data_IF_477902295900
#
_entry.id   IF_477902295900
#
_cell.length_a   1.000
_cell.length_b   1.000
_cell.length_c   1.000
_cell.angle_alpha   90.00
_cell.angle_beta   90.00
_cell.angle_gamma   90.00
#
_symmetry.space_group_name_H-M   'P 1'
#
loop_
_entity.id
_entity.type
_entity.pdbx_description
1 polymer ?
#
# COMPACT_ATOMS: atom_id res chain seq x y z
N UNK A 1 -8.59 2.01 -3.81
CA UNK A 1 -8.75 2.60 -2.30
C UNK A 1 -7.88 1.83 -1.45
N UNK A 2 -7.24 2.23 -0.46
CA UNK A 2 -5.84 1.78 0.08
C UNK A 2 -6.32 2.17 1.50
N UNK A 3 -6.01 0.77 2.14
CA UNK A 3 -6.37 0.83 4.28
C UNK A 3 -4.48 0.30 4.45
N UNK A 4 -4.26 1.21 5.46
CA UNK A 4 -3.23 0.79 6.55
C UNK A 4 -3.52 -0.07 7.67
N UNK A 5 -3.23 -1.22 7.93
CA UNK A 5 -3.47 -2.00 9.11
C UNK A 5 -2.65 -1.68 10.65
N UNK A 6 -2.90 -2.27 11.73
CA UNK A 6 -2.31 -2.08 13.40
C UNK A 6 -1.28 -3.14 13.02
N UNK A 7 -0.75 -4.21 12.23
CA UNK A 7 0.24 -5.02 12.69
C UNK A 7 0.97 -4.34 10.84
N UNK A 8 1.04 -3.47 10.56
CA UNK A 8 2.48 -3.05 9.56
C UNK A 8 1.88 -3.64 8.03
N UNK A 9 0.39 -4.19 7.68
CA UNK A 9 0.38 -4.25 6.40
C UNK A 9 -0.41 -3.00 5.94
N UNK A 10 -0.09 -3.44 4.63
CA UNK A 10 -1.43 -2.58 3.75
C UNK A 10 -2.10 -3.08 2.86
N UNK A 11 -3.29 -2.59 2.56
CA UNK A 11 -4.50 -3.24 1.58
C UNK A 11 -5.18 -2.24 0.55
N UNK A 12 -4.95 -3.43 -0.45
CA UNK A 12 -4.97 -2.23 -2.17
C UNK A 12 -6.18 -2.96 -2.51
N UNK A 13 -7.33 -2.23 -2.99
CA UNK A 13 -8.54 -2.63 -3.92
C UNK A 13 -8.67 -1.66 -4.68
N UNK A 14 -8.51 -2.68 -5.84
CA UNK A 14 -8.80 -2.13 -7.72
C UNK A 14 -10.62 -1.77 -7.47
N UNK A 15 -11.37 -0.37 -7.60
CA UNK A 15 -12.56 -0.35 -7.47
C UNK A 15 -13.33 -0.70 -8.56
N UNK A 16 -12.79 -1.22 -9.91
CA UNK A 16 -13.76 -1.41 -11.08
C UNK A 16 -14.11 -3.52 -10.26
N UNK A 17 -13.39 -3.63 -10.09
CA UNK A 17 -14.01 -5.32 -9.88
C UNK A 17 -13.39 -5.99 -8.41
N UNK A 18 -12.92 -5.16 -7.44
CA UNK A 18 -13.13 -5.46 -6.49
C UNK A 18 -11.84 -6.33 -6.02
N UNK A 19 -10.58 -6.95 -7.02
CA UNK A 19 -9.93 -6.74 -6.85
C UNK A 19 -8.93 -6.60 -5.84
N UNK A 20 -8.32 -7.37 -4.66
CA UNK A 20 -7.47 -6.89 -3.86
C UNK A 20 -6.10 -7.45 -3.89
N UNK A 21 -5.24 -6.74 -2.95
CA UNK A 21 -3.68 -6.85 -2.92
C UNK A 21 -3.30 -6.71 -1.58
N UNK A 22 -2.27 -7.09 -1.46
CA UNK A 22 -2.68 -6.96 0.56
C UNK A 22 -0.67 -7.50 0.64
N UNK A 23 -0.07 -5.84 0.90
CA UNK A 23 1.49 -5.89 0.93
C UNK A 23 1.49 -6.35 2.60
N UNK A 24 2.25 -7.41 2.80
CA UNK A 24 3.08 -7.88 4.16
C UNK A 24 3.82 -7.19 4.69
N UNK A 25 4.11 -6.69 5.93
CA UNK A 25 5.19 -6.47 6.82
C UNK A 25 6.06 -5.20 5.75
N UNK A 26 4.78 -4.26 5.62
CA UNK A 26 5.50 -2.85 5.19
C UNK A 26 6.39 -1.99 6.45
N UNK A 27 5.74 -2.47 7.38
CA UNK A 27 6.00 -1.64 9.18
C UNK A 27 6.12 -2.37 9.98
N UNK A 28 7.08 -2.13 10.88
CA UNK A 28 7.13 -3.08 12.10
C UNK A 28 6.22 -2.34 13.07
N UNK A 29 4.25 -2.79 12.99
CA UNK A 29 4.14 -2.21 13.94
C UNK A 29 2.64 -1.39 12.75
N UNK A 30 1.73 -0.19 13.34
CA UNK A 30 0.65 0.29 12.61
C UNK A 30 1.03 0.79 11.43
N UNK A 31 0.13 0.97 10.37
CA UNK A 31 0.40 1.93 9.77
C UNK A 31 -0.36 2.99 9.71
N UNK A 32 0.48 4.42 9.76
CA UNK A 32 0.13 5.86 10.49
C UNK A 32 -0.55 6.88 9.85
N UNK A 33 0.24 6.50 8.29
CA UNK A 33 -0.17 7.62 7.51
C UNK A 33 0.08 7.09 6.23
N UNK A 34 -1.13 7.13 5.04
CA UNK A 34 -1.33 7.06 3.84
C UNK A 34 -1.32 7.80 2.50
N UNK A 35 -0.49 8.40 1.41
CA UNK A 35 -0.43 8.84 0.78
C UNK A 35 -0.04 8.79 -0.88
N UNK A 36 -0.94 8.69 -2.04
CA UNK A 36 -0.60 8.45 -3.22
C UNK A 36 0.58 9.84 -3.78
N UNK A 37 1.36 9.40 -4.61
CA UNK A 37 1.50 10.81 -5.27
C UNK A 37 0.61 11.07 -6.75
N UNK A 38 0.66 12.38 -6.66
CA UNK A 38 -0.26 12.77 -7.71
C UNK A 38 -0.18 12.38 -9.15
N UNK A 39 0.77 11.94 -9.37
CA UNK A 39 0.36 10.96 -10.99
C UNK A 39 0.03 9.23 -10.76
N UNK A 40 -0.25 8.87 -9.10
CA UNK A 40 -0.79 7.83 -8.47
C UNK A 40 0.11 6.59 -8.99
N UNK A 41 1.04 7.16 -9.41
CA UNK A 41 2.11 5.72 -9.45
C UNK A 41 2.97 5.20 -8.55
N UNK A 42 2.79 5.98 -6.97
CA UNK A 42 3.86 5.26 -6.09
C UNK A 42 2.45 5.69 -4.79
N UNK A 43 2.63 4.61 -3.79
CA UNK A 43 2.39 4.81 -2.47
C UNK A 43 3.09 5.13 -1.46
N UNK A 44 2.89 6.08 -0.86
CA UNK A 44 3.94 6.82 0.34
C UNK A 44 3.04 6.01 1.64
N UNK A 45 3.83 5.38 2.79
CA UNK A 45 3.73 5.06 3.72
C UNK A 45 4.34 5.16 5.03
N UNK A 46 4.06 6.04 6.02
CA UNK A 46 4.77 6.04 7.64
C UNK A 46 4.40 5.25 8.67
N UNK A 47 4.94 4.40 9.57
CA UNK A 47 4.71 3.41 10.69
C UNK A 47 5.26 3.69 12.21
N UNK A 48 4.50 3.07 12.84
CA UNK A 48 5.11 3.45 14.12
C UNK A 48 7.02 2.21 14.16
N UNK A 49 7.60 2.16 13.35
CA UNK A 49 8.95 1.41 13.13
C UNK A 49 9.55 2.93 12.78
N UNK A 50 8.76 4.40 12.62
CA UNK A 50 9.71 5.53 12.92
C UNK A 50 10.34 5.84 11.15
N UNK A 51 9.62 4.92 10.11
CA UNK A 51 10.30 4.04 8.38
C UNK A 51 9.32 4.52 7.84
N UNK A 52 9.71 5.53 6.95
CA UNK A 52 8.88 5.89 5.56
C UNK A 52 8.83 4.28 4.38
N UNK A 53 8.27 3.69 3.51
CA UNK A 53 8.01 2.88 2.51
C UNK A 53 7.70 3.68 1.46
N UNK A 54 8.25 3.45 0.03
CA UNK A 54 7.43 4.07 -1.35
C UNK A 54 7.37 2.28 -1.63
N UNK A 55 5.80 2.11 -2.24
CA UNK A 55 5.64 1.27 -3.01
C UNK A 55 5.16 1.60 -4.59
N UNK A 56 5.90 0.97 -5.31
CA UNK A 56 4.99 1.37 -6.69
C UNK A 56 4.30 0.29 -7.33
N UNK A 57 2.82 0.91 -8.35
CA UNK A 57 2.25 0.39 -8.40
C UNK A 57 2.87 -1.11 -9.41
N UNK A 58 3.92 -0.43 -10.70
CA UNK A 58 3.97 -1.70 -11.22
C UNK A 58 4.48 -3.12 -10.36
N UNK A 59 5.15 -3.46 -9.29
CA UNK A 59 4.91 -4.54 -8.69
C UNK A 59 3.70 -5.10 -8.29
N UNK A 60 2.31 -4.61 -8.13
CA UNK A 60 1.21 -4.90 -7.12
C UNK A 60 0.28 -5.26 -8.18
N UNK A 61 -0.29 -5.12 -9.50
CA UNK A 61 -1.35 -5.18 -10.55
C UNK A 61 -1.05 -5.84 -11.84
N UNK A 62 0.13 -6.60 -12.34
CA UNK A 62 0.40 -7.47 -13.90
C UNK A 62 -0.34 -8.51 -12.75
N UNK A 63 -1.61 -9.05 -13.51
CA UNK A 63 -2.16 -10.16 -14.01
C UNK A 63 -2.22 -9.65 -15.72
N UNK A 64 -1.06 -10.65 -16.51
CA UNK A 64 -1.44 -10.44 -18.30
C UNK A 64 -2.95 -10.65 -18.12
N UNK A 65 -3.27 -10.40 -19.97
CA UNK A 65 -4.15 -10.57 -20.85
C UNK A 65 -4.80 -12.19 -20.88
#
# INVERSE_FOLDING_TARGET
>A
MVSGSLVGSIVIVRLNDGERVVVQKVHEGRVSHLAFTPDGKKLISAGEDRLLSILEFNDILYHEG
#
